data_IF_965786013332
#
_entry.id   IF_965786013332
#
_cell.length_a   1.000
_cell.length_b   1.000
_cell.length_c   1.000
_cell.angle_alpha   90.00
_cell.angle_beta   90.00
_cell.angle_gamma   90.00
#
_symmetry.space_group_name_H-M   'P 1'
#
loop_
_entity.id
_entity.type
_entity.pdbx_description
1 polymer ?
#
# COMPACT_ATOMS: atom_id res chain seq x y z
N UNK A 1 7.19 -2.49 23.05
CA UNK A 1 7.13 -2.44 21.29
C UNK A 1 7.30 -4.07 20.54
N UNK A 2 6.61 -4.25 19.44
CA UNK A 2 7.29 -5.81 18.87
C UNK A 2 8.21 -5.42 18.16
N UNK A 3 9.11 -6.33 17.66
CA UNK A 3 10.21 -6.29 17.12
C UNK A 3 10.59 -7.59 16.53
N UNK A 4 10.51 -7.34 14.87
CA UNK A 4 10.68 -8.32 13.65
C UNK A 4 11.87 -9.28 14.38
N UNK A 5 11.55 -10.85 14.70
CA UNK A 5 12.49 -11.72 14.85
C UNK A 5 13.57 -11.51 13.03
N UNK A 6 15.14 -12.02 13.66
CA UNK A 6 15.58 -12.07 12.54
C UNK A 6 15.25 -12.48 11.05
N UNK A 7 14.77 -14.23 11.43
CA UNK A 7 14.02 -15.08 10.79
C UNK A 7 13.17 -14.12 10.33
N UNK A 8 12.01 -14.01 10.60
CA UNK A 8 11.22 -12.68 9.78
C UNK A 8 11.39 -11.89 8.68
N UNK A 9 12.66 -10.99 9.36
CA UNK A 9 13.69 -10.00 8.39
C UNK A 9 14.09 -10.55 7.30
N UNK A 10 14.92 -11.93 7.45
CA UNK A 10 15.35 -12.61 6.27
C UNK A 10 14.22 -13.38 5.16
N UNK A 11 13.18 -13.78 6.26
CA UNK A 11 11.89 -14.16 4.65
C UNK A 11 11.80 -12.98 4.01
N UNK A 12 11.62 -11.73 4.73
CA UNK A 12 11.06 -10.31 3.94
C UNK A 12 12.37 -9.79 3.20
N UNK A 13 13.61 -10.49 3.16
CA UNK A 13 14.72 -10.03 2.68
C UNK A 13 14.49 -10.99 0.76
N UNK A 14 14.15 -11.91 1.61
CA UNK A 14 13.95 -12.88 0.49
C UNK A 14 13.27 -12.88 -0.63
N UNK A 15 11.89 -12.40 -0.18
CA UNK A 15 10.55 -11.86 -1.12
C UNK A 15 10.82 -10.93 -1.59
N UNK A 16 11.48 -9.77 -1.00
CA UNK A 16 11.64 -8.47 -1.73
C UNK A 16 12.97 -8.23 -2.64
N UNK A 17 13.26 -8.93 -1.91
CA UNK A 17 14.58 -9.55 -3.82
C UNK A 17 14.11 -10.34 -4.60
N UNK A 18 13.81 -11.58 -4.92
CA UNK A 18 13.01 -11.69 -5.95
C UNK A 18 11.86 -11.00 -6.53
N UNK A 19 10.70 -10.14 -5.71
CA UNK A 19 10.23 -9.37 -6.38
C UNK A 19 11.03 -8.30 -6.82
N UNK A 20 12.24 -7.11 -6.44
CA UNK A 20 12.61 -6.15 -7.24
C UNK A 20 13.24 -6.71 -8.53
N UNK A 21 13.66 -8.04 -8.29
CA UNK A 21 14.69 -8.55 -9.24
C UNK A 21 13.79 -8.96 -10.31
N UNK A 22 12.49 -9.68 -10.24
CA UNK A 22 12.22 -10.62 -11.43
C UNK A 22 11.17 -10.18 -11.29
N UNK A 23 9.94 -9.34 -10.45
CA UNK A 23 8.41 -8.82 -10.61
C UNK A 23 8.15 -10.18 -10.18
N UNK A 24 8.71 -11.11 -9.68
CA UNK A 24 7.37 -12.47 -8.87
C UNK A 24 7.91 -12.56 -7.54
N UNK A 25 6.91 -13.11 -6.74
CA UNK A 25 7.53 -13.37 -5.21
C UNK A 25 7.68 -15.01 -4.92
N UNK A 26 8.33 -15.66 -4.50
CA UNK A 26 8.55 -16.75 -4.00
C UNK A 26 7.34 -17.61 -3.15
N UNK A 27 7.03 -18.98 -3.69
CA UNK A 27 5.63 -19.56 -3.62
C UNK A 27 5.84 -19.90 -1.84
N UNK A 28 5.04 -19.82 -0.83
CA UNK A 28 4.73 -20.16 0.65
C UNK A 28 6.12 -22.15 0.50
N UNK A 29 5.95 -22.18 -0.23
CA UNK A 29 6.56 -23.73 -0.54
C UNK A 29 8.11 -23.92 -0.65
N UNK A 30 8.16 -22.89 -1.83
CA UNK A 30 9.71 -22.29 -1.90
C UNK A 30 10.42 -21.83 -0.80
N UNK A 31 9.36 -20.69 0.34
CA UNK A 31 9.95 -20.47 1.24
C UNK A 31 10.10 -21.52 2.56
N UNK A 32 9.25 -22.42 2.18
CA UNK A 32 9.67 -23.73 3.59
C UNK A 32 10.78 -24.38 2.62
N UNK A 33 11.10 -24.62 1.79
CA UNK A 33 12.06 -25.74 1.29
C UNK A 33 13.21 -25.08 1.89
N UNK A 34 13.39 -23.77 1.90
CA UNK A 34 14.92 -22.73 1.38
C UNK A 34 15.23 -22.48 2.73
N UNK A 35 14.51 -22.27 3.93
CA UNK A 35 13.84 -21.60 5.12
C UNK A 35 14.59 -23.52 6.32
N UNK A 36 14.55 -24.08 5.38
CA UNK A 36 14.35 -25.63 6.22
C UNK A 36 13.74 -25.58 7.12
N UNK A 37 12.05 -25.21 6.67
CA UNK A 37 11.63 -24.85 8.54
C UNK A 37 9.66 -25.32 7.41
N UNK A 38 9.26 -25.79 9.01
CA UNK A 38 8.30 -26.53 8.41
C UNK A 38 6.50 -25.36 8.43
N UNK A 39 6.01 -25.54 8.07
CA UNK A 39 4.54 -23.83 8.26
C UNK A 39 4.03 -24.02 9.25
N UNK A 40 3.85 -24.55 10.43
CA UNK A 40 3.86 -23.95 11.89
C UNK A 40 5.14 -23.22 12.10
N UNK A 41 6.48 -23.16 12.06
CA UNK A 41 7.11 -22.10 11.90
C UNK A 41 7.26 -20.96 11.31
N UNK A 42 7.23 -20.93 9.87
CA UNK A 42 6.83 -19.90 9.10
C UNK A 42 5.86 -19.00 9.31
N UNK A 43 4.60 -19.81 9.67
CA UNK A 43 3.05 -18.71 9.65
C UNK A 43 3.64 -18.23 10.83
N UNK A 44 3.96 -17.78 11.93
CA UNK A 44 3.90 -16.66 12.83
C UNK A 44 4.92 -15.40 12.17
N UNK A 45 5.67 -16.32 11.23
CA UNK A 45 6.71 -15.09 10.72
C UNK A 45 6.19 -14.06 9.83
N UNK A 46 5.02 -14.58 8.77
CA UNK A 46 4.29 -14.15 7.93
C UNK A 46 3.42 -13.61 8.28
N UNK A 47 2.63 -14.00 9.65
CA UNK A 47 1.72 -13.17 10.65
C UNK A 47 2.59 -12.12 11.03
N UNK A 48 4.00 -12.07 11.56
CA UNK A 48 4.71 -10.87 11.99
C UNK A 48 5.12 -9.89 10.97
N UNK A 49 4.96 -10.20 9.98
CA UNK A 49 5.26 -9.60 8.41
C UNK A 49 4.12 -8.92 8.04
N UNK A 50 2.71 -9.43 8.04
CA UNK A 50 1.33 -9.03 8.26
C UNK A 50 1.42 -7.96 8.82
N UNK A 51 1.48 -7.65 10.11
CA UNK A 51 1.51 -7.15 11.36
C UNK A 51 2.22 -5.95 10.84
N UNK A 52 3.30 -6.01 10.59
CA UNK A 52 4.58 -5.00 10.33
C UNK A 52 4.04 -4.20 8.97
N UNK A 53 2.73 -4.39 8.37
CA UNK A 53 2.35 -4.09 7.09
C UNK A 53 3.49 -4.16 5.90
N UNK A 54 4.28 -5.49 5.83
CA UNK A 54 5.44 -5.76 5.06
C UNK A 54 4.95 -6.80 4.42
N UNK A 55 4.33 -7.57 4.32
CA UNK A 55 3.44 -8.96 3.63
C UNK A 55 1.92 -8.59 3.63
N UNK A 56 1.49 -9.43 2.73
CA UNK A 56 0.05 -10.48 3.31
C UNK A 56 0.32 -11.76 2.54
N UNK A 57 -0.82 -12.49 2.99
CA UNK A 57 -1.26 -13.63 2.64
C UNK A 57 -2.84 -13.87 1.87
N UNK A 58 -2.92 -14.18 0.76
CA UNK A 58 -4.54 -14.68 0.39
C UNK A 58 -5.42 -15.19 1.24
N UNK A 59 -6.20 -14.35 0.98
CA UNK A 59 -7.62 -14.89 2.03
C UNK A 59 -8.34 -15.08 0.72
N UNK A 60 -9.77 -16.05 1.62
CA UNK A 60 -10.66 -17.00 0.94
C UNK A 60 -11.71 -15.98 0.22
N UNK A 61 -11.54 -14.88 0.17
CA UNK A 61 -12.82 -13.51 -0.62
C UNK A 61 -12.08 -13.04 -1.80
N UNK A 62 -10.45 -13.36 -1.65
CA UNK A 62 -10.01 -12.63 -3.02
C UNK A 62 -9.52 -14.07 -3.60
N UNK A 63 -8.73 -15.02 -3.29
CA UNK A 63 -8.37 -16.12 -4.05
C UNK A 63 -9.02 -16.70 -5.39
N UNK A 64 -10.29 -16.77 -5.26
CA UNK A 64 -10.91 -17.06 -6.85
C UNK A 64 -11.36 -15.44 -7.63
N UNK A 65 -11.35 -14.74 -6.78
CA UNK A 65 -11.51 -12.92 -7.46
C UNK A 65 -11.04 -13.30 -8.96
N UNK A 66 -12.36 -13.12 -9.89
CA UNK A 66 -11.90 -12.73 -11.59
C UNK A 66 -11.63 -10.96 -11.61
N UNK A 67 -11.96 -10.17 -10.91
CA UNK A 67 -11.43 -9.02 -11.12
C UNK A 67 -10.93 -8.43 -9.56
N UNK A 68 -9.85 -7.00 -9.54
CA UNK A 68 -9.64 -6.30 -9.03
C UNK A 68 -9.96 -5.37 -8.99
N UNK A 69 -10.34 -4.12 -7.91
CA UNK A 69 -11.47 -3.30 -7.99
C UNK A 69 -12.13 -2.81 -9.08
N UNK A 70 -13.29 -3.60 -9.58
CA UNK A 70 -14.31 -3.84 -10.60
C UNK A 70 -13.45 -3.83 -12.60
N UNK A 71 -11.93 -4.01 -12.46
CA UNK A 71 -11.54 -4.33 -13.92
C UNK A 71 -11.09 -6.12 -13.61
N UNK A 72 -11.19 -6.75 -14.69
CA UNK A 72 -11.03 -7.97 -15.42
C UNK A 72 -9.73 -8.32 -15.04
N UNK A 73 -9.48 -9.32 -14.56
CA UNK A 73 -7.58 -9.83 -14.12
C UNK A 73 -7.38 -10.96 -15.52
N UNK A 74 -6.51 -10.75 -16.33
CA UNK A 74 -6.07 -11.68 -17.19
C UNK A 74 -5.54 -12.69 -16.56
N UNK A 75 -5.13 -12.20 -15.22
CA UNK A 75 -4.02 -14.05 -14.90
C UNK A 75 -5.18 -14.09 -13.49
N UNK A 76 -5.05 -15.25 -12.97
CA UNK A 76 -5.73 -15.35 -11.37
C UNK A 76 -4.85 -14.80 -10.12
N UNK A 77 -5.27 -14.23 -9.27
CA UNK A 77 -4.88 -13.79 -8.34
C UNK A 77 -4.44 -15.50 -7.91
N UNK A 78 -2.82 -14.67 -6.88
CA UNK A 78 -2.15 -15.78 -6.20
C UNK A 78 -3.70 -16.61 -5.62
N UNK A 79 -3.09 -18.28 -4.89
CA UNK A 79 -4.24 -19.08 -4.67
C UNK A 79 -4.30 -19.02 -2.90
N UNK A 80 -5.08 -19.41 -2.52
CA UNK A 80 -5.45 -19.11 -0.55
C UNK A 80 -4.58 -19.52 -0.28
N UNK A 81 -3.70 -18.57 0.48
CA UNK A 81 -2.53 -18.90 1.55
C UNK A 81 -1.11 -18.67 1.18
N UNK A 82 -1.27 -18.07 -0.32
CA UNK A 82 -0.02 -18.05 -0.88
C UNK A 82 0.36 -16.09 -0.84
N UNK A 83 1.57 -15.71 -0.94
CA UNK A 83 1.78 -14.44 -0.91
C UNK A 83 0.86 -13.30 -2.31
N UNK A 84 -0.06 -12.40 -1.41
CA UNK A 84 -1.08 -11.80 -2.49
C UNK A 84 -0.11 -10.19 -2.19
N UNK A 85 0.40 -9.86 -1.36
CA UNK A 85 1.46 -8.16 -1.24
C UNK A 85 2.52 -8.91 -0.54
N UNK A 86 3.59 -7.81 -1.75
CA UNK A 86 5.26 -7.55 -0.94
C UNK A 86 5.14 -6.05 -1.09
N UNK A 87 4.65 -6.09 -0.05
CA UNK A 87 4.51 -3.99 0.18
C UNK A 87 5.64 -3.54 -0.45
N UNK A 88 5.43 -2.53 -1.63
CA UNK A 88 4.36 -1.73 -1.84
C UNK A 88 3.91 -2.59 -2.81
N UNK A 89 4.63 -3.80 -3.27
CA UNK A 89 3.89 -4.39 -4.71
C UNK A 89 3.22 -5.70 -4.75
N UNK A 90 2.06 -6.10 -5.83
CA UNK A 90 1.25 -7.15 -5.87
C UNK A 90 1.72 -7.96 -6.25
N UNK A 91 1.85 -9.64 -5.99
CA UNK A 91 2.54 -10.67 -6.47
C UNK A 91 1.63 -11.06 -7.53
N UNK A 92 0.72 -10.39 -7.89
CA UNK A 92 -0.43 -10.66 -9.65
C UNK A 92 -0.07 -9.37 -9.94
N UNK A 93 -0.43 -10.01 -11.38
CA UNK A 93 -0.68 -8.95 -12.45
C UNK A 93 -2.11 -8.07 -11.98
N UNK A 94 -2.21 -6.84 -12.43
CA UNK A 94 -3.68 -6.43 -12.38
C UNK A 94 -2.94 -4.68 -13.37
N UNK A 95 -4.33 -3.78 -13.20
CA UNK A 95 -4.17 -2.34 -13.45
C UNK A 95 -3.27 -1.14 -13.16
N UNK A 96 -2.21 -1.76 -12.11
CA UNK A 96 -1.19 -0.74 -12.26
C UNK A 96 0.05 -1.35 -12.10
N UNK A 97 0.57 -1.24 -13.62
CA UNK A 97 1.69 -1.81 -14.17
C UNK A 97 2.69 -0.57 -13.52
N UNK A 98 3.74 -1.29 -13.38
CA UNK A 98 4.96 -0.73 -13.25
C UNK A 98 6.52 -0.95 -13.86
N UNK A 99 6.84 0.35 -14.64
CA UNK A 99 7.87 -0.34 -15.24
C UNK A 99 8.74 0.66 -14.94
N UNK A 100 10.43 -0.23 -14.81
CA UNK A 100 11.25 0.30 -14.68
C UNK A 100 12.28 0.32 -15.44
N UNK A 101 13.39 1.07 -16.12
CA UNK A 101 14.11 1.28 -16.85
C UNK A 101 13.67 0.57 -18.61
N UNK A 102 12.63 0.62 -19.09
CA UNK A 102 11.74 0.26 -20.14
C UNK A 102 11.24 -1.08 -20.08
N UNK A 103 11.29 -2.02 -18.54
CA UNK A 103 10.49 -2.94 -18.14
C UNK A 103 9.51 -3.23 -17.12
N UNK A 104 8.56 -3.33 -18.05
CA UNK A 104 7.58 -3.52 -17.04
C UNK A 104 7.33 -5.14 -16.65
N UNK A 105 7.46 -5.18 -15.40
CA UNK A 105 7.50 -6.32 -14.57
C UNK A 105 6.67 -6.42 -13.20
N UNK A 106 6.43 -5.51 -12.65
CA UNK A 106 5.93 -5.12 -11.30
C UNK A 106 4.78 -4.65 -11.68
N UNK A 107 3.86 -4.78 -10.34
CA UNK A 107 2.20 -4.33 -10.09
C UNK A 107 2.31 -3.64 -9.01
N UNK A 108 2.12 -2.16 -8.87
CA UNK A 108 1.67 -1.59 -7.71
C UNK A 108 0.61 -2.46 -6.97
N UNK A 109 0.02 -2.32 -5.58
CA UNK A 109 -0.66 -3.37 -4.53
C UNK A 109 -2.29 -2.65 -5.13
N UNK A 110 -1.99 -0.85 -5.15
CA UNK A 110 -3.00 -0.35 -4.97
C UNK A 110 -2.76 1.42 -5.65
N UNK A 111 -3.60 2.23 -5.96
CA UNK A 111 -3.22 4.00 -6.35
C UNK A 111 -2.76 4.50 -5.18
N UNK A 112 -2.67 3.97 -3.93
CA UNK A 112 -1.65 5.05 -2.92
C UNK A 112 -0.27 4.53 -2.77
N UNK A 113 0.19 3.50 -2.81
CA UNK A 113 1.46 2.64 -3.11
C UNK A 113 1.52 3.11 -4.48
N UNK A 114 1.28 3.05 -5.38
CA UNK A 114 1.74 3.77 -6.71
C UNK A 114 2.16 4.95 -6.63
N UNK A 115 1.35 5.77 -5.79
CA UNK A 115 2.30 7.45 -5.77
C UNK A 115 3.78 7.31 -5.19
N UNK A 116 3.82 6.38 -4.46
CA UNK A 116 5.54 6.49 -3.82
C UNK A 116 6.53 5.28 -4.36
N UNK A 117 5.84 4.56 -5.29
CA UNK A 117 6.34 3.13 -5.84
C UNK A 117 8.08 3.12 -5.99
N UNK A 118 8.29 4.74 -6.56
CA UNK A 118 9.79 4.82 -7.10
C UNK A 118 11.04 5.07 -5.62
N UNK A 119 10.31 4.62 -4.48
CA UNK A 119 11.08 4.94 -3.88
C UNK A 119 11.87 2.95 -3.77
N UNK A 120 11.36 2.48 -4.60
CA UNK A 120 11.94 1.04 -3.73
C UNK A 120 13.17 0.77 -5.28
N UNK A 121 13.29 1.82 -6.24
CA UNK A 121 14.21 1.77 -7.39
C UNK A 121 15.04 2.74 -7.37
N UNK A 122 16.04 2.61 -6.31
CA UNK A 122 16.79 4.47 -6.43
C UNK A 122 17.80 4.62 -7.69
N UNK A 123 17.33 5.62 -8.17
CA UNK A 123 18.25 6.13 -9.12
C UNK A 123 17.57 5.81 -10.73
N UNK A 124 16.47 5.40 -10.31
CA UNK A 124 15.49 4.83 -11.98
C UNK A 124 14.53 5.96 -11.57
N UNK A 125 14.20 5.79 -13.18
CA UNK A 125 12.99 6.18 -13.29
C UNK A 125 11.74 5.32 -13.30
N UNK A 126 11.01 5.76 -12.68
CA UNK A 126 9.31 4.71 -12.74
C UNK A 126 8.13 5.34 -13.34
N UNK A 127 7.53 4.43 -13.96
CA UNK A 127 6.55 4.73 -14.90
C UNK A 127 5.41 3.86 -14.11
N UNK A 128 3.98 4.24 -13.50
CA UNK A 128 2.95 3.58 -13.37
C UNK A 128 1.85 3.66 -14.46
N UNK A 129 1.52 2.76 -15.09
CA UNK A 129 -0.01 3.08 -15.74
C UNK A 129 -0.92 2.31 -15.27
N UNK A 130 -2.18 2.85 -15.45
CA UNK A 130 -3.21 2.38 -14.73
C UNK A 130 -4.12 3.29 -15.53
N UNK A 131 -5.43 3.05 -15.04
CA UNK A 131 -6.79 3.54 -15.40
C UNK A 131 -7.90 4.49 -14.38
N UNK A 132 -8.14 4.98 -14.86
CA UNK A 132 -9.43 6.13 -13.64
C UNK A 132 -10.70 4.61 -13.72
N UNK A 133 -10.98 4.47 -12.16
CA UNK A 133 -11.90 3.78 -11.93
C UNK A 133 -13.38 3.81 -12.15
N UNK A 134 -13.87 5.00 -12.11
CA UNK A 134 -14.87 5.80 -12.69
C UNK A 134 -14.79 5.45 -14.48
N UNK A 135 -14.37 6.28 -14.51
CA UNK A 135 -14.14 6.81 -16.58
C UNK A 135 -13.56 5.56 -17.36
N UNK A 136 -12.42 5.15 -16.84
CA UNK A 136 -11.66 3.79 -17.44
C UNK A 136 -10.79 4.80 -18.40
N UNK A 137 -10.19 5.84 -18.54
CA UNK A 137 -9.41 6.89 -18.90
C UNK A 137 -8.10 6.45 -18.31
N UNK A 138 -7.02 6.29 -18.99
CA UNK A 138 -5.67 6.23 -18.58
C UNK A 138 -5.36 7.39 -17.77
N UNK A 139 -4.22 6.56 -16.80
CA UNK A 139 -3.52 7.20 -15.52
C UNK A 139 -2.39 6.87 -15.98
N UNK A 140 -1.24 8.03 -16.03
CA UNK A 140 -0.08 7.85 -15.60
C UNK A 140 0.80 8.47 -14.56
N UNK A 141 1.35 7.60 -13.85
CA UNK A 141 2.43 8.05 -13.32
C UNK A 141 3.88 8.27 -13.01
N UNK A 142 5.08 9.28 -13.16
CA UNK A 142 6.00 9.21 -13.39
C UNK A 142 6.77 9.59 -12.10
N UNK A 143 7.55 8.98 -11.87
CA UNK A 143 8.77 9.19 -10.15
C UNK A 143 10.03 8.70 -10.02
N UNK A 144 10.69 9.35 -9.57
CA UNK A 144 12.05 8.76 -9.34
C UNK A 144 12.38 9.52 -7.41
N UNK A 145 13.44 8.33 -7.12
CA UNK A 145 13.80 8.03 -5.47
C UNK A 145 12.73 8.71 -4.63
N UNK A 146 11.68 7.68 -5.02
CA UNK A 146 10.52 8.17 -4.00
C UNK A 146 9.59 9.25 -4.33
N UNK A 147 9.67 10.50 -4.99
CA UNK A 147 8.71 11.61 -5.62
C UNK A 147 8.70 11.32 -6.81
N UNK A 148 7.23 11.81 -6.33
CA UNK A 148 6.60 11.87 -8.07
C UNK A 148 6.94 13.43 -8.92
N UNK A 149 7.15 13.05 -9.72
CA UNK A 149 7.90 13.75 -11.09
C UNK A 149 6.40 14.34 -11.86
N UNK A 150 5.52 13.74 -12.37
CA UNK A 150 4.61 14.15 -12.61
C UNK A 150 3.74 13.17 -13.35
N UNK A 151 2.59 13.40 -13.57
CA UNK A 151 1.32 12.68 -13.95
C UNK A 151 0.46 13.34 -14.83
N UNK A 152 0.13 12.07 -15.43
CA UNK A 152 -1.63 12.65 -16.16
C UNK A 152 -2.58 11.63 -16.11
N UNK A 153 -3.57 12.28 -15.99
CA UNK A 153 -4.08 13.51 -16.16
C UNK A 153 -4.05 14.82 -15.02
N UNK A 154 -3.59 15.75 -15.02
CA UNK A 154 -2.93 16.53 -14.23
C UNK A 154 -4.48 16.91 -12.92
N UNK A 155 -5.63 16.74 -13.55
CA UNK A 155 -6.90 16.81 -12.68
C UNK A 155 -7.15 15.12 -12.00
N UNK A 156 -5.92 14.17 -11.95
CA UNK A 156 -5.90 12.85 -11.04
C UNK A 156 -5.88 13.28 -10.15
N UNK A 157 -7.02 12.22 -9.10
CA UNK A 157 -7.17 12.00 -7.88
C UNK A 157 -6.85 11.04 -7.58
N UNK A 158 -6.32 10.54 -6.43
CA UNK A 158 -6.20 9.59 -5.72
C UNK A 158 -7.30 9.35 -4.59
N UNK A 159 -8.37 8.04 -4.61
CA UNK A 159 -8.65 8.31 -3.06
C UNK A 159 -8.30 6.90 -2.59
N UNK A 160 -8.48 7.64 -0.79
CA UNK A 160 -8.05 6.38 -0.14
C UNK A 160 -9.19 5.78 1.04
N UNK A 161 -9.62 4.71 0.13
CA UNK A 161 -11.50 4.07 0.78
C UNK A 161 -11.34 3.38 1.80
N UNK A 162 -10.19 3.55 3.40
CA UNK A 162 -10.55 2.27 4.33
C UNK A 162 -9.79 3.33 5.35
N UNK A 163 -10.83 3.85 6.62
CA UNK A 163 -10.50 4.99 7.47
C UNK A 163 -9.48 4.06 8.28
N UNK A 164 -8.23 4.79 9.28
CA UNK A 164 -7.58 4.46 9.73
C UNK A 164 -7.96 3.60 10.90
N UNK A 165 -8.91 4.11 11.44
CA UNK A 165 -9.86 3.48 12.40
C UNK A 165 -10.30 1.58 12.77
N UNK A 166 -10.17 1.80 11.46
CA UNK A 166 -10.64 -0.07 10.81
C UNK A 166 -9.44 -0.70 10.63
N UNK A 167 -8.41 -0.52 11.33
CA UNK A 167 -7.12 -1.07 10.50
C UNK A 167 -7.16 -1.87 12.24
N UNK A 168 -6.90 -3.28 12.17
CA UNK A 168 -6.33 -4.24 10.68
C UNK A 168 -6.71 -5.39 10.75
N UNK A 169 -8.19 -4.97 10.63
CA UNK A 169 -9.44 -6.23 10.04
C UNK A 169 -9.27 -6.91 8.98
N UNK A 170 -8.52 -6.35 8.04
CA UNK A 170 -8.45 -6.84 6.55
C UNK A 170 -6.68 -5.99 5.96
N UNK A 171 -6.01 -7.12 6.26
CA UNK A 171 -4.63 -6.10 5.84
C UNK A 171 -4.67 -6.41 4.33
N UNK A 172 -5.44 -7.46 3.69
CA UNK A 172 -5.37 -7.89 2.04
C UNK A 172 -6.80 -6.68 1.58
N UNK A 173 -7.79 -6.72 2.15
CA UNK A 173 -8.76 -5.88 1.40
C UNK A 173 -8.48 -3.94 1.32
N UNK A 174 -7.96 -3.97 2.27
CA UNK A 174 -7.10 -2.63 2.39
C UNK A 174 -7.14 -1.75 0.99
N UNK A 175 -6.18 -2.82 -0.31
CA UNK A 175 -5.69 -2.26 -1.33
C UNK A 175 -7.21 -1.99 -2.22
N UNK A 176 -8.52 -2.80 -2.02
CA UNK A 176 -9.59 -3.13 -3.01
C UNK A 176 -10.31 -1.79 -2.89
N UNK A 177 -9.94 -0.52 -1.94
CA UNK A 177 -11.08 0.20 -2.23
C UNK A 177 -9.90 2.06 -2.46
N UNK A 178 -8.34 1.85 -2.84
CA UNK A 178 -7.51 2.84 -3.16
C UNK A 178 -7.47 2.85 -4.87
N UNK A 179 -7.80 3.48 -5.41
CA UNK A 179 -8.21 3.84 -6.62
C UNK A 179 -8.01 4.92 -7.26
N UNK A 180 -7.50 4.85 -8.51
CA UNK A 180 -7.45 6.48 -9.34
C UNK A 180 -8.58 7.03 -9.98
N UNK A 181 -8.48 8.25 -9.80
CA UNK A 181 -10.05 8.76 -10.41
C UNK A 181 -9.67 10.13 -11.27
N UNK A 182 -9.88 10.19 -12.72
CA UNK A 182 -8.95 11.19 -13.72
C UNK A 182 -9.84 12.52 -13.50
N UNK A 183 -10.33 12.96 -12.06
CA UNK A 183 -10.90 14.18 -11.74
C UNK A 183 -11.92 14.31 -10.28
N UNK A 184 -11.85 15.16 -9.53
CA UNK A 184 -12.63 15.10 -8.78
C UNK A 184 -13.91 14.85 -8.82
N UNK A 185 -14.14 15.22 -9.89
CA UNK A 185 -16.32 14.34 -10.46
C UNK A 185 -16.22 13.28 -10.91
N UNK A 186 -15.05 12.71 -11.46
CA UNK A 186 -15.21 11.25 -11.21
C UNK A 186 -15.07 10.42 -9.95
N UNK A 187 -14.34 11.18 -9.25
CA UNK A 187 -14.40 10.46 -7.63
C UNK A 187 -15.58 10.73 -6.65
N UNK A 188 -16.20 12.17 -7.14
CA UNK A 188 -17.61 11.96 -6.81
C UNK A 188 -18.77 10.93 -7.29
N UNK A 189 -18.81 11.06 -8.82
CA UNK A 189 -19.69 10.11 -8.66
C UNK A 189 -19.72 8.75 -8.93
N UNK A 190 -18.25 8.26 -8.78
CA UNK A 190 -17.95 7.06 -7.76
C UNK A 190 -18.46 6.94 -6.50
N UNK A 191 -18.31 7.62 -5.69
CA UNK A 191 -18.74 7.91 -4.47
C UNK A 191 -20.12 7.61 -3.77
N UNK A 192 -20.72 8.50 -5.00
CA UNK A 192 -21.98 8.42 -4.92
C UNK A 192 -22.87 7.34 -5.42
N UNK A 193 -22.12 6.42 -6.02
CA UNK A 193 -22.53 4.82 -6.86
C UNK A 193 -22.35 3.83 -5.47
N UNK A 194 -21.10 4.25 -4.74
CA UNK A 194 -20.88 3.56 -3.61
C UNK A 194 -20.81 4.19 -2.11
N UNK A 195 -21.74 4.32 -1.83
CA UNK A 195 -22.20 4.94 -0.24
C UNK A 195 -21.73 4.16 0.48
N UNK A 196 -21.36 2.51 0.33
CA UNK A 196 -20.78 2.11 1.86
C UNK A 196 -19.26 1.78 1.66
N UNK A 197 -18.59 2.56 0.54
CA UNK A 197 -17.28 2.82 1.04
C UNK A 197 -16.89 4.54 1.35
N UNK A 198 -16.25 4.59 2.59
CA UNK A 198 -15.92 5.56 3.21
C UNK A 198 -14.63 5.78 2.44
N UNK A 199 -14.04 7.28 2.59
CA UNK A 199 -12.48 7.54 2.74
C UNK A 199 -12.36 9.02 1.94
N UNK A 200 -11.42 9.34 1.89
CA UNK A 200 -11.09 10.97 1.64
C UNK A 200 -10.35 10.53 0.12
N UNK A 201 -10.37 11.67 -0.64
CA UNK A 201 -9.78 12.31 -1.75
C UNK A 201 -8.55 12.70 -2.09
N UNK A 202 -7.67 12.70 -1.97
CA UNK A 202 -6.07 13.73 -2.29
C UNK A 202 -5.45 13.70 -3.66
N UNK A 203 -4.62 14.90 -4.08
CA UNK A 203 -3.68 14.74 -4.73
C UNK A 203 -2.91 13.62 -4.98
N UNK A 204 -1.92 13.59 -6.43
CA UNK A 204 -1.09 12.22 -6.81
C UNK A 204 0.12 12.45 -5.23
N UNK A 205 0.42 14.32 -5.43
CA UNK A 205 1.69 14.32 -4.88
C UNK A 205 1.42 14.66 -3.03
N UNK A 206 0.30 15.21 -2.42
CA UNK A 206 -0.06 15.05 -1.20
C UNK A 206 0.08 13.49 -0.94
N UNK A 207 -0.53 12.67 -1.61
CA UNK A 207 -0.57 10.90 -1.38
C UNK A 207 1.05 10.73 -1.25
N UNK A 208 1.83 10.49 -2.37
CA UNK A 208 3.53 10.48 -2.30
C UNK A 208 4.36 11.06 -1.02
N UNK A 209 3.78 12.19 -0.77
CA UNK A 209 4.27 12.73 0.34
C UNK A 209 4.09 12.00 1.55
N UNK A 210 2.71 11.89 1.78
CA UNK A 210 2.06 10.89 3.27
C UNK A 210 2.87 9.69 2.91
N UNK A 211 3.18 8.89 1.81
CA UNK A 211 3.39 7.56 2.17
C UNK A 211 5.41 7.35 1.97
N UNK A 212 6.04 8.32 1.69
CA UNK A 212 7.15 8.72 1.62
C UNK A 212 7.94 9.49 3.09
N UNK A 213 6.61 10.20 3.44
CA UNK A 213 7.27 10.77 4.65
C UNK A 213 7.18 10.01 6.17
N UNK A 214 6.10 9.00 5.88
CA UNK A 214 5.66 8.23 6.86
C UNK A 214 6.35 6.67 6.81
N UNK A 215 4.86 5.84 6.23
CA UNK A 215 4.81 4.58 6.06
C UNK A 215 5.91 3.54 5.51
N UNK A 216 6.10 4.65 4.04
CA UNK A 216 7.47 3.76 3.89
C UNK A 216 9.07 4.54 3.67
N UNK A 217 9.01 5.06 4.73
CA UNK A 217 10.63 5.57 5.38
C UNK A 217 10.93 4.53 5.95
N UNK A 218 12.15 4.24 4.74
CA UNK A 218 13.50 2.61 5.11
C UNK A 218 12.58 1.45 4.48
N UNK A 219 11.22 1.69 3.77
CA UNK A 219 10.85 0.45 3.48
C UNK A 219 11.91 -0.08 2.44
N UNK A 220 12.85 0.22 1.89
CA UNK A 220 13.74 -0.14 0.97
C UNK A 220 14.69 -0.83 1.85
N UNK A 221 14.92 -1.06 2.85
CA UNK A 221 15.72 -1.22 3.83
C UNK A 221 14.45 -3.08 4.43
N UNK A 222 15.76 -3.98 4.82
CA UNK A 222 15.12 -5.45 4.73
C UNK A 222 14.40 -5.42 6.53
N UNK A 223 15.18 -4.56 7.27
CA UNK A 223 14.70 -4.16 8.59
C UNK A 223 13.59 -3.68 8.87
N UNK A 224 13.05 -3.20 8.03
CA UNK A 224 11.84 -2.00 7.97
C UNK A 224 10.82 -2.43 8.94
N UNK A 225 10.49 -1.64 9.62
CA UNK A 225 8.71 -1.52 10.62
C UNK A 225 8.65 -0.01 10.06
N UNK A 226 7.33 0.05 10.07
CA UNK A 226 6.49 1.51 10.26
C UNK A 226 6.56 2.08 11.17
N UNK A 227 7.39 3.30 10.72
CA UNK A 227 7.77 4.24 11.55
C UNK A 227 6.59 5.75 11.63
N UNK A 228 6.07 6.65 12.34
CA UNK A 228 5.18 7.39 12.66
C UNK A 228 6.49 8.61 12.60
N UNK A 229 6.41 9.57 11.78
CA UNK A 229 7.67 10.51 12.36
C UNK A 229 6.45 11.92 12.60
N UNK A 230 5.83 11.75 14.33
CA UNK A 230 5.11 12.66 14.47
C UNK A 230 4.96 14.45 14.30
N UNK A 231 5.96 14.32 14.42
CA UNK A 231 6.95 16.03 14.22
C UNK A 231 6.57 16.55 12.81
N UNK A 232 7.42 15.52 12.13
CA UNK A 232 7.13 15.61 10.41
C UNK A 232 5.72 15.67 10.26
N UNK A 233 4.44 14.14 10.39
CA UNK A 233 3.22 15.01 10.04
C UNK A 233 2.39 15.96 10.37
N UNK A 234 2.90 16.32 11.70
CA UNK A 234 1.91 17.99 12.25
C UNK A 234 2.81 18.53 11.34
N UNK A 235 4.03 18.99 11.57
CA UNK A 235 4.83 20.02 10.39
C UNK A 235 4.61 19.97 8.95
N UNK A 236 4.31 19.28 8.70
CA UNK A 236 3.95 18.80 6.85
C UNK A 236 2.60 18.44 6.35
N UNK A 237 1.10 19.05 7.64
CA UNK A 237 0.52 18.29 7.77
C UNK A 237 -0.87 18.85 6.90
N UNK A 238 -0.24 20.09 5.54
CA UNK A 238 -1.31 20.42 4.68
C UNK A 238 -0.83 19.86 3.29
N UNK A 239 0.41 19.31 3.32
CA UNK A 239 1.41 18.67 2.23
C UNK A 239 1.06 17.56 1.96
N UNK A 240 1.04 16.40 3.11
CA UNK A 240 0.52 15.24 3.09
C UNK A 240 -1.12 15.01 3.66
N UNK A 241 -1.36 15.77 3.03
CA UNK A 241 -3.10 15.89 2.92
C UNK A 241 -3.86 15.49 4.01
N UNK A 242 -2.78 15.31 5.03
CA UNK A 242 -3.41 15.27 6.47
C UNK A 242 -4.58 16.41 7.22
N UNK A 243 -4.57 17.48 6.64
CA UNK A 243 -5.33 18.87 6.46
C UNK A 243 -6.49 19.10 5.67
N UNK A 244 -7.56 18.95 6.07
CA UNK A 244 -8.59 19.93 5.24
C UNK A 244 -8.31 21.79 5.32
N UNK A 245 -8.28 22.61 4.07
CA UNK A 245 -8.26 23.99 4.33
C UNK A 245 -10.21 24.10 4.95
N UNK A 246 -10.21 25.06 6.16
CA UNK A 246 -11.40 25.79 6.25
C UNK A 246 -11.99 26.99 5.49
N UNK A 247 -12.85 27.57 5.21
CA UNK A 247 -13.56 28.86 4.42
C UNK A 247 -12.30 29.85 4.85
N UNK A 248 -11.81 29.75 5.95
CA UNK A 248 -10.95 30.91 6.06
C UNK A 248 -9.40 30.71 5.95
N UNK A 249 -9.25 29.86 5.27
CA UNK A 249 -7.48 29.19 5.06
C UNK A 249 -6.79 28.74 6.34
N UNK A 250 -7.26 28.29 6.86
CA UNK A 250 -6.94 27.44 8.73
C UNK A 250 -6.71 25.78 8.02
N UNK A 251 -5.79 25.60 8.70
CA UNK A 251 -5.52 23.94 8.31
C UNK A 251 -6.28 23.61 9.87
N UNK A 252 -7.04 21.93 9.26
CA UNK A 252 -7.50 21.64 9.86
C UNK A 252 -7.60 20.00 10.42
N UNK A 253 -6.82 19.08 10.84
CA UNK A 253 -6.44 17.67 10.88
C UNK A 253 -7.87 16.90 10.19
N UNK A 254 -7.70 16.29 9.55
CA UNK A 254 -9.02 15.82 9.68
C UNK A 254 -8.95 14.27 10.05
N UNK A 255 -10.60 14.34 10.31
CA UNK A 255 -10.99 13.30 11.20
C UNK A 255 -10.42 11.92 10.75
N UNK A 256 -10.85 11.56 9.33
CA UNK A 256 -10.19 10.28 8.82
C UNK A 256 -8.68 9.79 9.29
N UNK A 257 -7.85 10.72 9.65
CA UNK A 257 -6.42 10.11 10.30
C UNK A 257 -6.36 9.83 11.53
N UNK A 258 -7.48 10.51 12.46
CA UNK A 258 -7.08 10.57 13.84
C UNK A 258 -7.38 8.94 14.49
N UNK A 259 -6.46 8.46 15.09
CA UNK A 259 -6.42 7.35 15.77
C UNK A 259 -8.00 6.67 16.28
N UNK A 260 -8.34 5.87 16.31
CA UNK A 260 -9.73 5.70 17.96
C UNK A 260 -9.04 4.77 18.68
N UNK A 261 -9.66 4.71 20.06
CA UNK A 261 -9.75 3.16 20.85
C UNK A 261 -9.74 1.92 20.36
N UNK A 262 -10.89 1.90 19.23
CA UNK A 262 -11.07 0.71 18.88
C UNK A 262 -10.57 0.08 17.77
N UNK A 263 -9.27 1.13 17.31
CA UNK A 263 -8.18 0.63 16.15
C UNK A 263 -7.41 -0.07 17.14
N UNK A 264 -6.70 0.64 18.09
CA UNK A 264 -5.89 0.25 18.92
C UNK A 264 -6.31 -1.24 19.88
N UNK A 265 -7.48 -1.67 20.14
CA UNK A 265 -8.10 -2.78 20.82
C UNK A 265 -8.16 -4.00 19.76
N UNK A 266 -8.56 -3.71 18.42
CA UNK A 266 -8.80 -4.21 17.19
C UNK A 266 -7.31 -5.10 16.91
N UNK A 267 -6.41 -3.92 16.79
CA UNK A 267 -5.39 -4.75 16.65
C UNK A 267 -4.27 -5.37 17.53
N UNK A 268 -4.65 -5.62 18.80
CA UNK A 268 -4.23 -6.94 19.81
C UNK A 268 -5.04 -7.81 19.65
N UNK A 269 -6.28 -7.75 19.22
CA UNK A 269 -7.09 -8.75 19.30
C UNK A 269 -7.16 -9.61 18.44
N UNK A 270 -6.40 -8.95 16.94
CA UNK A 270 -6.51 -9.37 15.75
C UNK A 270 -4.98 -10.78 15.92
N UNK A 271 -4.23 -10.61 16.82
CA UNK A 271 -2.82 -11.12 17.47
C UNK A 271 -2.00 -10.20 16.54
N UNK A 272 -1.98 -9.14 15.53
CA UNK A 272 -1.19 -8.98 15.00
C UNK A 272 -0.08 -7.59 16.24
N UNK A 273 1.28 -8.21 15.85
CA UNK A 273 1.84 -7.07 17.18
C UNK A 273 1.95 -5.85 17.46
N UNK A 274 2.31 -5.13 17.83
CA UNK A 274 2.47 -3.75 18.19
C UNK A 274 3.86 -3.28 17.40
N UNK A 275 3.80 -3.13 15.74
CA UNK A 275 4.76 -2.63 15.35
C UNK A 275 4.72 -1.78 15.10
N UNK A 276 4.12 -0.24 14.81
CA UNK A 276 4.41 1.07 14.69
C UNK A 276 5.12 1.73 15.62
N UNK A 277 6.19 2.01 14.97
CA UNK A 277 6.82 3.03 15.86
C UNK A 277 6.62 4.39 15.78
N UNK A 278 6.74 4.75 16.77
CA UNK A 278 6.37 6.25 17.19
C UNK A 278 7.31 7.35 17.37
N UNK A 279 7.74 7.98 16.26
CA UNK A 279 9.00 8.96 16.51
C UNK A 279 8.52 10.70 16.41
N UNK A 280 9.10 11.21 18.04
CA UNK A 280 9.08 12.89 18.08
C UNK A 280 10.04 13.12 17.33
N UNK A 281 10.90 12.72 16.35
CA UNK A 281 12.09 13.51 15.99
C UNK A 281 11.54 13.87 14.35
#
# INVERSE_FOLDING_TARGET
MAVLSDRARLVRQRVMTEVRSHGTAPTIAELLAEFAMPEKELAPLLRDLEGAICLARQDEEHADAVTFQDEVLAEPQPPLGELVYARPFATFKNHYAITVAGQQKWYAECAVEACAISGQFPGAEVIVDSVCRQTKQPVRLIGRDGLLVDYEPHSLRVHLGYPVREMPHRVVGWCDYNSFFASEDAAIQWKAAHPGIDGITRSPEEMACLITGSIAQGRHHYDYQPTLPVLTLVRRLREMGLARTTRSGLPIPERFWLPTPKMLSSWRRNGLGNFIRVRFR
#
